data_IF_316647199768
#
_entry.id   IF_316647199768
#
_cell.length_a   1.000
_cell.length_b   1.000
_cell.length_c   1.000
_cell.angle_alpha   90.00
_cell.angle_beta   90.00
_cell.angle_gamma   90.00
#
_symmetry.space_group_name_H-M   'P 1'
#
loop_
_entity.id
_entity.type
_entity.pdbx_description
1 polymer ?
#
# COMPACT_ATOMS: atom_id res chain seq x y z
N UNK A 1 -2.75 6.11 17.29
CA UNK A 1 -1.21 5.93 16.98
C UNK A 1 -1.18 4.78 16.37
N UNK A 2 -0.75 4.47 15.38
CA UNK A 2 -0.54 3.10 14.18
C UNK A 2 0.50 2.45 14.96
N UNK A 3 0.21 0.99 14.54
CA UNK A 3 1.93 0.18 14.88
C UNK A 3 2.48 -0.04 13.58
N UNK A 4 3.59 0.58 12.83
CA UNK A 4 3.91 0.23 11.64
C UNK A 4 4.38 -1.51 11.53
N UNK A 5 4.37 -1.92 12.56
CA UNK A 5 4.76 -3.50 12.42
C UNK A 5 3.00 -4.15 11.34
N UNK A 6 1.74 -3.75 11.97
CA UNK A 6 0.62 -4.06 11.59
C UNK A 6 0.58 -3.67 10.16
N UNK A 7 1.37 -2.55 9.83
CA UNK A 7 0.67 -2.34 8.04
C UNK A 7 2.48 -2.87 7.13
N UNK A 8 3.43 -4.07 8.10
CA UNK A 8 3.90 -4.74 6.80
C UNK A 8 2.85 -5.82 5.88
N UNK A 9 3.68 -5.64 4.82
CA UNK A 9 3.16 -6.71 3.83
C UNK A 9 3.26 -7.91 4.65
N UNK A 10 2.53 -9.12 3.98
CA UNK A 10 2.77 -10.72 4.80
C UNK A 10 3.91 -11.24 4.64
N UNK A 11 4.98 -10.93 3.53
CA UNK A 11 6.55 -11.28 3.41
C UNK A 11 6.99 -10.45 4.04
N UNK A 12 7.35 -9.26 4.60
CA UNK A 12 8.16 -8.61 5.14
C UNK A 12 7.75 -8.82 6.51
N UNK A 13 6.42 -8.68 7.09
CA UNK A 13 6.49 -8.60 8.57
C UNK A 13 6.59 -10.15 9.00
N UNK A 14 7.21 -11.01 8.21
CA UNK A 14 8.12 -12.48 8.89
C UNK A 14 9.20 -12.13 9.58
N UNK A 15 9.92 -11.09 8.53
CA UNK A 15 11.23 -10.75 8.65
C UNK A 15 11.49 -9.62 9.07
N UNK A 16 11.14 -9.19 9.13
CA UNK A 16 11.26 -7.43 9.94
C UNK A 16 10.69 -7.21 10.87
N UNK A 17 11.41 -6.88 12.08
CA UNK A 17 10.28 -6.10 12.86
C UNK A 17 11.07 -4.47 13.12
N UNK A 18 9.96 -3.50 12.90
CA UNK A 18 10.56 -2.64 12.54
C UNK A 18 10.51 -1.79 14.19
N UNK A 19 11.83 -1.25 14.58
CA UNK A 19 12.50 -0.75 16.09
C UNK A 19 11.90 0.57 16.38
N UNK A 20 12.04 1.36 15.13
CA UNK A 20 12.19 3.25 14.92
C UNK A 20 11.87 3.28 13.79
N UNK A 21 10.84 4.43 13.73
CA UNK A 21 11.01 5.71 12.72
C UNK A 21 11.31 7.03 12.63
N UNK A 22 12.50 7.19 11.60
CA UNK A 22 13.30 9.08 11.82
C UNK A 22 12.33 9.53 10.90
N UNK A 23 11.93 9.26 9.91
CA UNK A 23 12.08 10.35 9.15
C UNK A 23 10.97 9.70 7.96
N UNK A 24 9.79 10.92 7.33
CA UNK A 24 8.89 11.25 6.58
C UNK A 24 9.12 11.78 5.26
N UNK A 25 8.77 11.47 4.00
CA UNK A 25 9.22 12.58 3.19
C UNK A 25 7.25 12.72 2.73
N UNK A 26 7.46 13.62 1.32
CA UNK A 26 6.32 14.40 0.68
C UNK A 26 5.19 12.89 0.04
N UNK A 27 6.24 12.14 -0.25
CA UNK A 27 5.53 10.99 -0.76
C UNK A 27 5.11 9.71 0.12
N UNK A 28 5.24 10.06 1.17
CA UNK A 28 4.91 9.17 2.13
C UNK A 28 6.08 7.85 2.31
N UNK A 29 6.95 7.87 2.10
CA UNK A 29 8.08 6.79 2.71
C UNK A 29 8.61 7.22 3.90
N UNK A 30 8.83 6.25 4.83
CA UNK A 30 9.45 5.97 5.85
C UNK A 30 10.68 5.60 6.14
N UNK A 31 11.67 6.10 6.64
CA UNK A 31 12.96 5.53 6.70
C UNK A 31 13.29 5.49 8.47
N UNK A 32 14.11 4.29 8.71
CA UNK A 32 14.23 4.37 10.22
C UNK A 32 15.28 3.06 10.48
N UNK A 33 15.34 2.07 11.55
CA UNK A 33 16.12 1.05 11.45
C UNK A 33 14.66 -0.04 11.94
N UNK A 34 15.54 -1.47 11.87
CA UNK A 34 14.38 -2.45 12.10
C UNK A 34 15.66 -3.57 12.46
N UNK A 35 14.76 -4.90 12.95
CA UNK A 35 15.61 -6.48 12.68
C UNK A 35 15.57 -7.33 11.61
N UNK A 36 16.45 -7.46 10.84
CA UNK A 36 16.07 -8.64 10.31
C UNK A 36 17.02 -9.79 10.35
N UNK A 37 16.38 -11.08 10.74
CA UNK A 37 17.19 -11.78 10.94
C UNK A 37 18.15 -11.64 12.70
N UNK A 38 17.45 -10.89 13.21
CA UNK A 38 18.00 -10.26 14.47
C UNK A 38 19.52 -9.74 14.28
N UNK A 39 19.42 -8.86 13.10
CA UNK A 39 20.35 -7.97 12.88
C UNK A 39 19.90 -6.31 13.09
N UNK A 40 20.33 -5.29 13.06
CA UNK A 40 20.29 -3.99 12.80
C UNK A 40 20.15 -3.81 11.67
N UNK A 41 19.38 -3.49 10.64
CA UNK A 41 19.20 -2.12 9.55
C UNK A 41 18.14 -1.28 8.98
N UNK A 42 19.29 -0.49 8.17
CA UNK A 42 18.35 0.44 8.17
C UNK A 42 16.99 -0.37 6.72
N UNK A 43 16.12 0.42 6.70
CA UNK A 43 15.16 0.66 5.67
C UNK A 43 14.44 1.78 5.09
N UNK A 44 13.48 1.59 3.98
CA UNK A 44 12.54 2.48 3.48
C UNK A 44 11.11 1.74 3.80
N UNK A 45 10.16 1.94 4.06
CA UNK A 45 9.11 1.74 4.38
C UNK A 45 8.28 2.42 2.74
N UNK A 46 7.40 1.85 1.61
CA UNK A 46 7.18 2.67 0.84
C UNK A 46 5.78 2.55 0.51
N UNK A 47 4.55 3.15 0.61
CA UNK A 47 3.49 3.08 0.80
C UNK A 47 2.84 1.83 -0.67
N UNK A 48 2.05 1.57 -0.17
CA UNK A 48 1.11 0.27 -1.07
C UNK A 48 -0.41 0.71 -1.13
N UNK A 49 -0.80 0.44 -2.43
CA UNK A 49 -2.44 0.81 -2.41
C UNK A 49 -2.94 -0.27 -1.72
N UNK A 50 -3.68 -0.01 -1.24
CA UNK A 50 -5.47 -0.52 -0.50
C UNK A 50 -6.48 -1.43 -1.90
N UNK A 51 -5.94 -2.89 -1.33
CA UNK A 51 -6.73 -3.51 -2.33
C UNK A 51 -7.93 -2.68 -2.44
N UNK A 52 -8.56 -2.33 -2.06
CA UNK A 52 -10.01 -0.90 -2.04
C UNK A 52 -10.01 -0.61 -3.10
N UNK A 53 -8.56 0.35 -2.97
CA UNK A 53 -8.63 1.14 -4.17
C UNK A 53 -8.13 0.37 -5.40
N UNK A 54 -7.91 -0.68 -5.70
CA UNK A 54 -8.03 -1.38 -7.09
C UNK A 54 -9.06 -1.92 -7.24
N UNK A 55 -10.09 -2.60 -6.43
CA UNK A 55 -11.08 -2.65 -6.45
C UNK A 55 -12.38 -1.58 -6.90
N UNK A 56 -12.13 -0.29 -6.27
CA UNK A 56 -13.15 0.53 -6.41
C UNK A 56 -12.43 1.32 -7.94
N UNK A 57 -11.65 1.43 -8.73
CA UNK A 57 -11.03 1.82 -10.15
C UNK A 57 -11.81 0.53 -10.64
N UNK A 58 -11.59 -0.44 -10.50
CA UNK A 58 -12.61 -1.78 -11.54
C UNK A 58 -13.79 -1.53 -11.55
N UNK A 59 -14.21 -1.16 -10.24
CA UNK A 59 -15.91 -0.62 -10.53
C UNK A 59 -16.15 0.37 -10.86
N UNK A 60 -15.11 1.52 -11.10
CA UNK A 60 -15.37 2.96 -11.71
C UNK A 60 -15.53 2.51 -13.29
N UNK A 61 -14.00 1.36 -13.53
CA UNK A 61 -14.17 1.13 -15.25
C UNK A 61 -15.64 0.26 -15.42
N UNK A 62 -15.66 -0.86 -14.70
CA UNK A 62 -16.86 -1.19 -15.22
C UNK A 62 -18.29 -0.69 -15.41
N UNK A 63 -18.42 0.29 -14.49
CA UNK A 63 -19.86 1.18 -14.85
C UNK A 63 -19.18 1.96 -15.75
N UNK A 64 -17.99 2.43 -16.27
CA UNK A 64 -18.31 3.44 -17.37
C UNK A 64 -18.38 2.55 -18.70
N UNK A 65 -17.70 1.44 -18.83
CA UNK A 65 -17.85 0.46 -19.66
C UNK A 65 -19.29 0.04 -20.06
N UNK A 66 -20.18 -0.19 -18.89
CA UNK A 66 -21.76 -0.97 -19.03
C UNK A 66 -22.41 0.84 -19.31
N UNK A 67 -22.13 1.88 -19.24
CA UNK A 67 -22.85 3.29 -19.33
C UNK A 67 -22.26 3.48 -20.91
N UNK A 68 -21.51 3.23 -21.71
CA UNK A 68 -21.11 3.73 -22.84
C UNK A 68 -21.46 2.91 -24.03
N UNK A 69 -21.19 1.60 -23.47
CA UNK A 69 -22.10 0.22 -24.01
C UNK A 69 -23.86 0.57 -24.31
N UNK A 70 -24.15 1.22 -23.27
CA UNK A 70 -25.63 1.52 -23.15
C UNK A 70 -25.88 2.83 -24.14
N UNK A 71 -25.00 3.44 -24.39
CA UNK A 71 -25.19 4.79 -25.10
C UNK A 71 -25.70 4.03 -26.89
N UNK A 72 -24.39 3.65 -26.58
CA UNK A 72 -24.70 2.86 -28.39
C UNK A 72 -25.60 1.71 -28.75
N UNK A 73 -26.41 1.31 -27.49
CA UNK A 73 -27.59 1.07 -28.11
C UNK A 73 -28.84 1.74 -28.59
N UNK A 74 -28.62 3.00 -27.64
CA UNK A 74 -29.81 3.45 -27.94
C UNK A 74 -29.99 4.65 -29.28
N UNK A 75 -28.51 4.89 -29.90
CA UNK A 75 -28.17 4.98 -31.56
C UNK A 75 -28.75 4.25 -32.08
#
# INVERSE_FOLDING_TARGET
MIDLNSLLAPQDASNWVITSASAINEVGQITGQGLVNGQLHAYILTPVPEASTNAMMLLGLLSLGAVTRARRKLK
#
